data_IF_962647277229
#
_entry.id   IF_962647277229
#
_cell.length_a   1.000
_cell.length_b   1.000
_cell.length_c   1.000
_cell.angle_alpha   90.00
_cell.angle_beta   90.00
_cell.angle_gamma   90.00
#
_symmetry.space_group_name_H-M   'P 1'
#
loop_
_entity.id
_entity.type
_entity.pdbx_description
1 polymer ?
#
# COMPACT_ATOMS: atom_id res chain seq x y z
N UNK A 1 21.87 23.36 -17.09
CA UNK A 1 21.96 22.00 -16.18
C UNK A 1 21.79 23.00 -15.14
N UNK A 2 22.51 24.01 -14.70
CA UNK A 2 22.99 25.08 -13.62
C UNK A 2 21.73 25.62 -13.04
N UNK A 3 20.62 26.04 -13.76
CA UNK A 3 18.93 26.48 -13.76
C UNK A 3 18.34 25.56 -12.72
N UNK A 4 19.00 23.71 -13.33
CA UNK A 4 18.01 23.10 -12.59
C UNK A 4 18.43 22.79 -11.53
N UNK A 5 20.09 22.99 -11.33
CA UNK A 5 20.39 22.46 -10.16
C UNK A 5 19.62 23.79 -8.72
N UNK A 6 20.13 25.06 -9.30
CA UNK A 6 19.68 26.35 -8.54
C UNK A 6 18.23 26.09 -8.04
N UNK A 7 17.18 25.57 -9.10
CA UNK A 7 15.91 25.45 -8.63
C UNK A 7 15.46 23.98 -7.78
N UNK A 8 16.47 22.86 -7.44
CA UNK A 8 16.51 21.89 -6.90
C UNK A 8 16.46 22.05 -5.52
N UNK A 9 17.84 23.13 -5.11
CA UNK A 9 18.22 23.72 -4.31
C UNK A 9 17.49 25.02 -3.52
N UNK A 10 16.47 25.40 -4.31
CA UNK A 10 15.38 26.28 -3.83
C UNK A 10 13.89 25.65 -3.71
N UNK A 11 13.86 24.03 -3.93
CA UNK A 11 13.19 23.25 -3.56
C UNK A 11 13.31 22.92 -1.95
N UNK A 12 14.88 23.11 -1.95
CA UNK A 12 15.10 21.81 -0.76
C UNK A 12 14.76 23.22 0.60
N UNK A 13 15.60 24.40 0.08
CA UNK A 13 15.45 25.51 0.96
C UNK A 13 13.80 25.91 1.62
N UNK A 14 12.69 25.87 0.53
CA UNK A 14 11.49 26.05 0.57
C UNK A 14 11.10 24.55 1.82
N UNK A 15 11.19 23.82 1.77
CA UNK A 15 11.13 22.60 2.29
C UNK A 15 11.43 22.87 3.88
N UNK A 16 13.24 23.33 4.42
CA UNK A 16 13.81 23.70 5.42
C UNK A 16 12.90 24.31 6.09
N UNK A 17 12.76 25.84 5.33
CA UNK A 17 12.00 27.25 5.68
C UNK A 17 10.68 26.60 6.31
N UNK A 18 9.94 25.95 5.55
CA UNK A 18 8.63 24.88 6.29
C UNK A 18 8.55 24.39 7.59
N UNK A 19 9.64 23.47 7.56
CA UNK A 19 9.88 22.42 8.66
C UNK A 19 10.18 23.68 9.93
N UNK A 20 11.34 24.52 9.69
CA UNK A 20 11.13 25.48 10.61
C UNK A 20 10.05 26.15 11.03
N UNK A 21 9.14 26.47 10.41
CA UNK A 21 8.05 27.30 10.64
C UNK A 21 6.75 26.56 11.57
N UNK A 22 7.04 25.23 10.86
CA UNK A 22 5.75 23.94 11.12
C UNK A 22 6.63 23.22 11.85
N UNK A 23 7.17 22.78 12.27
CA UNK A 23 7.68 20.99 12.89
C UNK A 23 6.37 19.75 13.29
N UNK A 24 5.81 20.30 13.60
CA UNK A 24 4.93 19.71 13.70
C UNK A 24 4.15 19.08 12.51
N UNK A 25 4.16 19.39 11.57
CA UNK A 25 3.39 19.21 10.49
C UNK A 25 4.37 18.13 10.16
N UNK A 26 5.40 18.49 10.01
CA UNK A 26 6.93 17.37 9.51
C UNK A 26 6.19 15.74 10.08
N UNK A 27 6.60 16.13 11.03
CA UNK A 27 6.36 14.75 12.56
C UNK A 27 4.68 13.95 11.92
N UNK A 28 3.70 14.70 11.33
CA UNK A 28 2.67 13.95 10.83
C UNK A 28 2.75 13.33 9.85
N UNK A 29 3.37 14.44 8.51
CA UNK A 29 3.47 13.95 7.48
C UNK A 29 4.65 12.36 7.30
N UNK A 30 5.61 12.70 8.15
CA UNK A 30 6.52 11.61 8.46
C UNK A 30 5.79 10.27 8.54
N UNK A 31 4.82 10.27 9.65
CA UNK A 31 3.57 9.20 10.03
C UNK A 31 3.08 8.81 9.09
N UNK A 32 2.61 9.53 7.86
CA UNK A 32 1.63 9.31 6.87
C UNK A 32 2.56 8.27 5.55
N UNK A 33 3.88 9.13 5.63
CA UNK A 33 4.91 8.49 4.59
C UNK A 33 5.62 7.51 4.91
N UNK A 34 5.80 6.78 6.15
CA UNK A 34 5.92 5.63 6.78
C UNK A 34 5.35 4.52 6.74
N UNK A 35 4.21 4.67 6.89
CA UNK A 35 2.77 4.41 6.35
C UNK A 35 2.23 3.73 5.23
N UNK A 36 2.86 4.44 4.31
CA UNK A 36 3.02 4.12 2.51
C UNK A 36 3.10 2.95 2.16
N UNK A 37 2.12 2.39 1.34
CA UNK A 37 2.37 1.38 0.66
C UNK A 37 2.98 1.79 -0.97
N UNK A 38 4.11 0.56 -1.33
CA UNK A 38 4.40 0.63 -2.96
C UNK A 38 3.71 0.93 -3.96
N UNK A 39 3.24 1.55 -4.73
CA UNK A 39 1.74 1.61 -5.62
C UNK A 39 2.89 1.28 -7.03
N UNK A 40 3.95 1.37 -7.20
CA UNK A 40 4.68 1.14 -8.77
C UNK A 40 4.31 -0.31 -9.86
N UNK A 41 4.27 -1.42 -8.53
CA UNK A 41 3.49 -2.50 -9.58
C UNK A 41 2.21 -2.55 -9.54
N UNK A 42 1.01 -1.38 -8.68
CA UNK A 42 -0.18 -1.43 -9.70
C UNK A 42 -0.11 -0.84 -10.73
N UNK A 43 0.76 0.94 -11.33
CA UNK A 43 1.11 1.06 -11.70
C UNK A 43 1.36 0.40 -13.25
N UNK A 44 2.63 -0.40 -12.93
CA UNK A 44 3.07 -1.07 -14.00
C UNK A 44 1.86 -2.00 -14.44
N UNK A 45 0.49 -2.55 -13.73
CA UNK A 45 -0.21 -3.10 -14.34
C UNK A 45 -1.30 -2.38 -14.88
N UNK A 46 -1.48 -1.29 -14.57
CA UNK A 46 -2.41 -0.35 -15.07
C UNK A 46 -2.05 -0.01 -16.30
N UNK A 47 -0.76 0.06 -16.82
CA UNK A 47 0.12 0.44 -17.74
C UNK A 47 -0.33 -0.39 -18.68
N UNK A 48 -0.31 -1.77 -18.89
CA UNK A 48 -0.40 -3.23 -19.43
C UNK A 48 -1.54 -3.35 -19.74
N UNK A 49 -2.84 -2.34 -19.16
CA UNK A 49 -4.20 -2.77 -19.46
C UNK A 49 -4.51 -4.04 -18.59
N UNK A 50 -4.11 -4.45 -17.83
CA UNK A 50 -4.19 -6.08 -16.55
C UNK A 50 -5.10 -5.38 -15.85
N UNK A 51 -5.74 -6.39 -15.32
CA UNK A 51 -6.88 -7.10 -14.65
C UNK A 51 -6.15 -6.46 -12.83
N UNK A 52 -5.91 -5.77 -12.40
CA UNK A 52 -5.69 -5.56 -11.31
C UNK A 52 -6.67 -6.38 -10.19
N UNK A 53 -5.55 -7.31 -8.96
CA UNK A 53 -6.31 -8.21 -8.07
C UNK A 53 -6.56 -7.11 -7.05
N UNK A 54 -7.62 -7.76 -5.81
CA UNK A 54 -7.71 -6.69 -5.13
C UNK A 54 -6.61 -6.46 -4.17
N UNK A 55 -5.76 -6.93 -3.89
CA UNK A 55 -4.55 -6.33 -3.41
C UNK A 55 -3.89 -5.13 -4.11
N UNK A 56 -4.38 -5.37 -5.27
CA UNK A 56 -3.19 -3.70 -5.79
C UNK A 56 -4.26 -2.70 -5.79
N UNK A 57 -5.70 -2.91 -6.08
CA UNK A 57 -6.33 -2.25 -5.80
C UNK A 57 -6.70 -1.70 -4.34
N UNK A 58 -6.27 -2.35 -3.43
CA UNK A 58 -6.06 -1.53 -2.06
C UNK A 58 -5.00 -0.64 -2.07
N UNK A 59 -3.96 -0.72 -2.94
CA UNK A 59 -2.83 -0.52 -2.54
C UNK A 59 -3.38 1.21 -3.09
N UNK A 60 -3.64 0.83 -4.65
CA UNK A 60 -4.05 2.54 -5.04
C UNK A 60 -4.90 2.83 -4.21
N UNK A 61 -6.32 2.29 -3.80
CA UNK A 61 -7.28 3.24 -2.16
C UNK A 61 -6.29 3.55 -1.27
N UNK A 62 -4.87 3.13 -0.89
CA UNK A 62 -4.23 3.64 -0.02
C UNK A 62 -3.40 4.83 -0.41
N UNK A 63 -2.95 4.66 -1.42
CA UNK A 63 -2.41 5.98 -2.24
C UNK A 63 -3.39 6.99 -2.01
N UNK A 64 -4.15 7.04 -2.50
CA UNK A 64 -5.73 7.87 -2.51
C UNK A 64 -6.01 8.70 -1.21
N UNK A 65 -5.78 7.36 0.04
CA UNK A 65 -5.62 8.08 1.60
C UNK A 65 -4.30 9.15 1.85
N UNK A 66 -3.71 8.07 1.65
CA UNK A 66 -2.46 8.74 1.43
C UNK A 66 -1.89 10.36 1.15
N UNK A 67 -2.47 10.60 -0.14
CA UNK A 67 -2.56 11.67 -1.11
C UNK A 67 -3.24 12.66 -0.64
N UNK A 68 -4.56 12.21 -0.02
CA UNK A 68 -5.64 13.24 1.14
C UNK A 68 -5.25 14.03 2.08
N UNK A 69 -4.26 13.25 3.16
CA UNK A 69 -3.68 13.98 4.17
C UNK A 69 -2.70 14.00 4.13
N UNK A 70 -1.93 13.76 2.96
CA UNK A 70 -0.61 14.67 2.43
C UNK A 70 -1.12 16.17 2.19
N UNK A 71 -2.20 16.03 1.46
CA UNK A 71 -2.42 17.24 1.07
C UNK A 71 -3.71 18.50 1.80
N UNK A 72 -4.27 17.70 3.01
CA UNK A 72 -4.59 18.42 4.14
C UNK A 72 -4.00 19.02 5.10
N UNK A 73 -2.93 18.36 5.00
CA UNK A 73 -1.34 19.01 5.83
C UNK A 73 -0.60 20.44 4.92
N UNK A 74 -0.77 20.37 3.87
CA UNK A 74 0.10 21.35 2.79
C UNK A 74 -1.04 22.26 2.67
N UNK A 75 -2.51 22.27 2.70
CA UNK A 75 -3.46 23.03 2.68
C UNK A 75 -3.45 23.95 4.06
N UNK A 76 -2.96 22.85 5.44
CA UNK A 76 -2.78 24.02 6.65
C UNK A 76 -1.54 24.68 6.46
N UNK A 77 -0.52 24.37 5.82
CA UNK A 77 0.52 25.27 5.85
C UNK A 77 0.58 26.43 4.44
N UNK A 78 -0.64 26.61 3.59
CA UNK A 78 -0.44 27.12 2.30
C UNK A 78 0.26 26.01 1.50
N UNK A 79 -0.78 25.75 0.37
CA UNK A 79 -0.34 24.75 -0.81
C UNK A 79 0.88 25.28 -1.47
N UNK A 80 0.90 26.76 -1.75
CA UNK A 80 1.83 27.64 -2.50
C UNK A 80 3.10 27.43 -1.77
N UNK A 81 3.32 27.48 -0.67
CA UNK A 81 4.69 27.36 0.10
C UNK A 81 5.34 26.13 -0.51
N UNK A 82 4.62 24.61 -1.02
CA UNK A 82 5.49 23.50 -1.31
C UNK A 82 6.39 23.41 -2.76
N UNK A 83 6.77 23.36 -3.11
CA UNK A 83 7.77 22.31 -4.24
C UNK A 83 6.39 21.77 -4.99
N UNK A 84 6.32 22.75 -6.78
CA UNK A 84 5.48 21.92 -7.14
C UNK A 84 5.37 20.84 -7.26
N UNK A 85 6.72 19.92 -7.47
CA UNK A 85 6.61 18.52 -7.99
C UNK A 85 6.56 17.71 -6.48
N UNK A 86 6.47 18.08 -5.55
CA UNK A 86 6.08 17.66 -4.24
C UNK A 86 4.42 17.87 -4.00
N UNK A 87 3.71 18.31 -4.44
CA UNK A 87 2.35 18.39 -4.43
C UNK A 87 1.47 17.49 -5.28
N UNK A 88 0.77 16.47 -4.52
CA UNK A 88 0.21 15.40 -5.53
C UNK A 88 -1.31 16.26 -6.01
N UNK A 89 -1.71 15.21 -6.61
CA UNK A 89 -3.20 15.95 -7.81
C UNK A 89 -3.73 15.41 -6.37
N UNK A 90 -5.56 15.92 -6.94
CA UNK A 90 -6.23 15.48 -6.08
C UNK A 90 -6.96 14.11 -7.28
N UNK A 91 -6.89 13.64 -5.64
CA UNK A 91 -7.60 11.94 -6.13
C UNK A 91 -9.36 11.46 -5.45
N UNK A 92 -9.83 12.50 -4.97
CA UNK A 92 -11.12 12.52 -4.79
C UNK A 92 -12.52 11.30 -5.94
N UNK A 93 -11.82 11.71 -6.66
CA UNK A 93 -12.92 10.83 -8.18
C UNK A 93 -12.58 9.43 -8.01
N UNK A 94 -11.38 8.79 -7.60
CA UNK A 94 -11.14 7.54 -7.58
C UNK A 94 -11.36 7.37 -6.10
N UNK A 95 -11.01 7.96 -5.18
CA UNK A 95 -11.48 7.57 -3.81
C UNK A 95 -12.79 7.24 -3.72
N UNK A 96 -13.90 7.70 -3.97
CA UNK A 96 -15.05 7.41 -4.34
C UNK A 96 -15.58 6.07 -5.24
N UNK A 97 -14.61 6.06 -6.44
CA UNK A 97 -14.76 4.85 -7.25
C UNK A 97 -14.07 3.64 -6.84
N UNK A 98 -13.00 3.50 -5.68
CA UNK A 98 -12.53 2.25 -5.14
C UNK A 98 -13.27 1.60 -3.15
N UNK A 99 -13.67 2.98 -2.83
CA UNK A 99 -14.61 2.55 -1.67
C UNK A 99 -15.68 3.40 -1.34
N UNK A 100 -17.12 2.73 -2.29
CA UNK A 100 -18.10 3.66 -2.19
C UNK A 100 -18.79 3.70 -0.18
N UNK A 101 -18.58 4.33 0.61
CA UNK A 101 -19.06 4.56 1.60
C UNK A 101 -18.38 4.09 2.31
N UNK A 102 -16.92 3.80 2.41
CA UNK A 102 -15.93 3.80 3.59
C UNK A 102 -15.61 4.90 4.01
N UNK A 103 -15.57 4.99 5.64
CA UNK A 103 -15.49 6.17 6.37
C UNK A 103 -14.14 6.43 6.20
N UNK A 104 -13.41 6.93 5.26
CA UNK A 104 -12.15 7.25 5.28
C UNK A 104 -11.17 6.21 5.72
N UNK A 105 -10.69 5.05 5.92
CA UNK A 105 -9.72 3.87 5.74
C UNK A 105 -9.85 3.41 4.64
N UNK A 106 -8.07 2.82 4.04
CA UNK A 106 -8.50 2.31 3.05
C UNK A 106 -8.50 0.80 3.70
N UNK A 107 -9.65 0.46 2.48
CA UNK A 107 -9.93 -1.11 2.66
C UNK A 107 -10.69 -1.55 1.26
N UNK A 108 -10.21 -2.15 0.50
CA UNK A 108 -10.21 -2.91 -0.70
C UNK A 108 -11.02 -4.18 -0.51
N UNK A 109 -12.86 -4.16 -0.92
CA UNK A 109 -13.72 -5.45 -0.80
C UNK A 109 -14.36 -5.27 -1.79
N UNK A 110 -14.63 -6.32 -2.68
CA UNK A 110 -15.61 -6.38 -3.54
C UNK A 110 -17.60 -6.44 -2.92
N UNK A 111 -17.70 -5.63 -2.38
CA UNK A 111 -19.40 -4.99 -1.54
C UNK A 111 -20.43 -5.67 -2.66
N UNK A 112 -21.15 -5.83 -2.33
CA UNK A 112 -22.67 -5.87 -3.01
C UNK A 112 -23.12 -4.47 -3.57
N UNK A 113 -22.21 -3.39 -3.19
CA UNK A 113 -22.85 -2.09 -3.92
C UNK A 113 -22.33 -2.19 -5.53
N UNK A 114 -21.34 -3.08 -5.63
CA UNK A 114 -20.37 -2.84 -6.97
C UNK A 114 -21.81 -3.53 -8.06
N UNK A 115 -22.13 -4.48 -7.60
CA UNK A 115 -23.08 -5.32 -8.31
C UNK A 115 -24.36 -5.81 -7.89
N UNK A 116 -25.48 -5.35 -8.50
CA UNK A 116 -27.12 -6.08 -7.74
C UNK A 116 -26.87 -7.29 -8.27
N UNK A 117 -26.40 -7.70 -9.35
CA UNK A 117 -26.75 -9.81 -9.65
C UNK A 117 -25.58 -10.63 -8.57
N UNK A 118 -24.24 -9.47 -8.27
CA UNK A 118 -23.38 -9.96 -6.85
C UNK A 118 -24.40 -10.12 -5.61
N UNK A 119 -25.02 -9.14 -5.12
CA UNK A 119 -25.32 -9.53 -4.00
C UNK A 119 -26.83 -10.52 -4.19
N UNK A 120 -27.22 -10.49 -5.44
CA UNK A 120 -28.89 -11.20 -5.07
C UNK A 120 -27.96 -13.10 -5.02
N UNK A 121 -26.84 -13.06 -5.63
CA UNK A 121 -26.45 -14.49 -5.56
C UNK A 121 -25.70 -14.61 -4.00
N UNK A 122 -25.11 -13.64 -3.55
CA UNK A 122 -24.81 -13.49 -2.11
C UNK A 122 -25.92 -14.06 -1.14
N UNK A 123 -26.94 -13.10 -1.19
CA UNK A 123 -28.37 -13.20 -0.40
C UNK A 123 -28.75 -14.81 -0.62
N UNK A 124 -28.80 -15.12 -2.25
CA UNK A 124 -29.38 -16.99 -2.28
C UNK A 124 -28.88 -17.79 -1.73
N UNK A 125 -27.49 -17.63 -1.38
CA UNK A 125 -26.01 -18.68 -0.95
C UNK A 125 -26.30 -19.07 0.32
N UNK A 126 -26.68 -17.50 0.94
CA UNK A 126 -26.67 -17.56 2.49
C UNK A 126 -28.39 -17.53 2.88
N UNK A 127 -28.81 -18.06 1.89
CA UNK A 127 -30.54 -18.60 2.30
C UNK A 127 -30.52 -20.30 2.15
N UNK A 128 -29.42 -20.53 1.04
CA UNK A 128 -29.53 -22.32 0.72
C UNK A 128 -29.03 -22.63 1.97
N UNK A 129 -27.55 -22.02 2.32
CA UNK A 129 -26.62 -22.58 3.43
C UNK A 129 -27.45 -22.64 5.03
N UNK A 130 -28.40 -21.37 5.20
CA UNK A 130 -29.12 -21.17 6.32
C UNK A 130 -29.89 -22.88 6.53
N UNK A 131 -30.88 -22.78 5.76
CA UNK A 131 -31.67 -24.43 5.14
C UNK A 131 -30.27 -25.78 5.08
N UNK A 132 -29.71 -25.78 4.78
CA UNK A 132 -28.79 -26.72 4.81
C UNK A 132 -28.25 -26.84 6.20
N UNK A 133 -27.92 -25.90 6.63
CA UNK A 133 -27.50 -26.01 8.48
C UNK A 133 -28.44 -26.46 9.05
N UNK A 134 -30.39 -26.13 8.75
CA UNK A 134 -31.29 -26.55 9.05
C UNK A 134 -31.43 -27.97 9.17
N UNK A 135 -31.29 -28.67 8.24
CA UNK A 135 -31.41 -29.85 7.82
C UNK A 135 -30.48 -31.09 8.43
N UNK A 136 -29.07 -30.72 8.06
CA UNK A 136 -28.22 -31.14 9.15
C UNK A 136 -28.42 -31.39 10.51
N UNK A 137 -28.88 -30.27 10.87
CA UNK A 137 -29.56 -29.80 12.22
C UNK A 137 -30.28 -30.87 12.89
N UNK A 138 -31.45 -30.44 12.09
CA UNK A 138 -32.77 -31.70 12.50
C UNK A 138 -31.83 -33.14 12.70
N UNK A 139 -30.90 -33.61 12.07
CA UNK A 139 -30.55 -34.83 11.47
C UNK A 139 -29.79 -35.49 13.05
N UNK A 140 -28.85 -34.12 13.15
CA UNK A 140 -28.04 -34.71 14.12
C UNK A 140 -29.17 -34.38 15.51
N UNK A 141 -30.13 -33.90 15.68
CA UNK A 141 -31.08 -33.72 16.78
C UNK A 141 -32.07 -34.86 16.81
N UNK A 142 -32.15 -36.15 15.86
CA UNK A 142 -32.51 -36.77 16.13
C UNK A 142 -31.24 -38.03 16.51
N UNK A 143 -30.46 -38.06 16.10
CA UNK A 143 -28.84 -38.81 16.46
C UNK A 143 -28.72 -37.96 17.94
N UNK A 144 -28.83 -37.23 18.64
CA UNK A 144 -28.99 -36.88 19.57
C UNK A 144 -29.95 -37.97 21.09
N UNK A 145 -31.10 -37.52 20.25
CA UNK A 145 -32.39 -38.16 20.93
C UNK A 145 -32.40 -39.78 21.33
N UNK A 146 -31.47 -40.24 20.61
CA UNK A 146 -30.89 -41.98 20.29
C UNK A 146 -29.90 -42.28 21.39
N UNK A 147 -28.51 -41.67 20.64
CA UNK A 147 -27.61 -42.10 21.74
C UNK A 147 -26.81 -40.70 22.55
N UNK A 148 -27.70 -40.01 23.02
CA UNK A 148 -27.37 -39.04 24.08
C UNK A 148 -26.16 -37.80 23.63
N UNK A 149 -26.03 -37.91 22.14
CA UNK A 149 -24.67 -37.25 21.93
C UNK A 149 -24.71 -36.86 20.82
N UNK A 150 -24.42 -35.16 20.60
CA UNK A 150 -24.46 -34.76 19.18
C UNK A 150 -23.81 -34.77 18.27
N UNK A 151 -23.60 -35.35 17.27
CA UNK A 151 -22.62 -35.16 16.05
C UNK A 151 -22.31 -34.15 15.51
N UNK A 152 -21.33 -33.94 15.38
CA UNK A 152 -20.41 -32.52 15.00
C UNK A 152 -20.75 -32.92 13.16
N UNK A 153 -20.69 -32.19 12.28
CA UNK A 153 -21.16 -32.06 10.69
C UNK A 153 -20.19 -32.89 10.35
N UNK A 154 -19.08 -32.75 10.44
CA UNK A 154 -18.07 -33.55 9.46
C UNK A 154 -17.63 -34.27 10.90
N UNK A 155 -17.88 -34.28 12.10
CA UNK A 155 -17.33 -34.89 13.66
C UNK A 155 -17.44 -36.45 13.44
N UNK A 156 -16.66 -37.17 13.63
CA UNK A 156 -16.89 -38.60 13.92
C UNK A 156 -17.40 -39.41 15.60
N UNK A 157 -18.55 -39.85 15.56
CA UNK A 157 -19.02 -40.67 16.63
C UNK A 157 -18.35 -41.29 17.37
N UNK A 158 -17.43 -41.39 18.10
CA UNK A 158 -17.32 -42.56 18.79
C UNK A 158 -18.09 -43.21 19.65
N UNK A 159 -18.42 -44.41 19.15
CA UNK A 159 -18.88 -45.45 20.50
C UNK A 159 -18.36 -46.53 21.21
N UNK A 160 -18.06 -46.87 21.88
CA UNK A 160 -17.45 -48.06 22.73
C UNK A 160 -18.04 -49.55 22.11
N UNK A 161 -17.32 -50.55 22.13
CA UNK A 161 -17.35 -52.06 21.79
C UNK A 161 -18.71 -52.36 22.83
N UNK A 162 -17.88 -52.41 23.82
CA UNK A 162 -18.63 -52.72 25.27
C UNK A 162 -19.98 -52.29 25.13
N UNK A 163 -20.43 -51.32 24.71
CA UNK A 163 -21.87 -50.61 24.40
C UNK A 163 -23.05 -51.06 23.25
N UNK A 164 -22.71 -52.58 23.42
CA UNK A 164 -23.43 -53.39 21.89
C UNK A 164 -25.01 -52.42 21.75
N UNK A 165 -25.12 -51.78 22.41
CA UNK A 165 -27.07 -51.54 22.94
C UNK A 165 -26.80 -49.94 22.01
N UNK A 166 -25.80 -49.08 21.77
CA UNK A 166 -25.73 -48.48 21.12
C UNK A 166 -25.43 -48.19 19.74
N UNK A 167 -24.21 -49.60 19.71
CA UNK A 167 -24.04 -50.06 18.53
C UNK A 167 -24.96 -50.14 17.50
N UNK A 168 -25.99 -50.90 18.25
CA UNK A 168 -27.10 -51.90 17.33
C UNK A 168 -28.24 -50.57 16.65
N UNK A 169 -28.37 -49.72 17.55
CA UNK A 169 -29.40 -48.70 17.43
C UNK A 169 -28.49 -47.46 16.23
N UNK A 170 -27.41 -47.20 16.64
CA UNK A 170 -26.18 -46.58 15.36
C UNK A 170 -26.18 -47.20 13.90
N UNK A 171 -26.18 -48.64 13.97
CA UNK A 171 -26.36 -49.24 12.62
C UNK A 171 -27.98 -49.03 11.97
N UNK A 172 -28.82 -49.23 12.83
CA UNK A 172 -30.17 -48.92 12.49
C UNK A 172 -30.99 -47.85 12.00
N UNK A 173 -30.15 -46.93 12.19
CA UNK A 173 -30.18 -45.28 11.75
C UNK A 173 -29.38 -44.86 10.39
N UNK A 174 -30.30 -44.33 9.58
CA UNK A 174 -30.15 -44.75 8.59
C UNK A 174 -29.08 -42.94 7.85
N UNK A 175 -29.33 -42.12 9.12
CA UNK A 175 -28.42 -41.01 9.04
C UNK A 175 -27.20 -40.85 9.40
N UNK A 176 -26.76 -42.24 10.15
CA UNK A 176 -25.47 -42.41 10.20
C UNK A 176 -24.65 -43.78 9.44
N UNK A 177 -23.60 -43.26 9.26
CA UNK A 177 -22.75 -44.33 8.47
C UNK A 177 -21.61 -44.28 9.07
N UNK A 178 -21.26 -45.86 9.46
CA UNK A 178 -20.26 -46.58 9.41
C UNK A 178 -19.13 -45.88 9.14
N UNK A 179 -17.57 -45.59 9.53
CA UNK A 179 -16.70 -44.70 8.93
C UNK A 179 -15.36 -45.93 8.70
N UNK A 180 -15.17 -46.09 10.75
CA UNK A 180 -14.23 -46.57 10.81
C UNK A 180 -14.52 -47.66 12.06
N UNK A 181 -13.54 -48.38 12.56
CA UNK A 181 -13.10 -49.85 13.19
C UNK A 181 -12.04 -49.68 13.90
N UNK A 182 -11.60 -49.48 15.36
CA UNK A 182 -11.24 -49.60 15.89
C UNK A 182 -10.52 -50.95 16.99
N UNK A 183 -10.18 -51.34 17.71
CA UNK A 183 -10.03 -52.60 19.07
C UNK A 183 -10.83 -52.05 19.77
N UNK A 184 -11.60 -50.64 20.27
CA UNK A 184 -11.84 -50.50 21.28
C UNK A 184 -13.42 -49.52 20.95
N UNK A 185 -13.55 -48.59 19.77
CA UNK A 185 -14.50 -47.87 19.06
C UNK A 185 -14.68 -48.57 17.96
N UNK A 186 -15.72 -47.65 17.33
CA UNK A 186 -16.51 -47.71 15.98
C UNK A 186 -16.55 -46.21 16.04
N UNK A 187 -16.38 -46.04 14.69
CA UNK A 187 -16.62 -44.64 14.61
C UNK A 187 -17.50 -43.82 13.25
N UNK A 188 -18.68 -43.09 13.73
CA UNK A 188 -19.92 -43.31 12.91
C UNK A 188 -19.85 -42.03 12.51
N UNK A 189 -20.32 -41.60 11.25
CA UNK A 189 -20.53 -39.89 10.77
C UNK A 189 -21.90 -39.56 10.08
N UNK A 190 -22.36 -38.68 10.48
CA UNK A 190 -23.93 -38.19 9.86
C UNK A 190 -23.54 -38.52 8.68
N UNK A 191 -24.82 -39.02 7.97
CA UNK A 191 -24.48 -38.93 6.25
C UNK A 191 -25.90 -37.53 5.88
N UNK A 192 -25.12 -37.07 5.11
CA UNK A 192 -26.06 -35.86 4.39
C UNK A 192 -27.60 -37.16 3.57
N UNK A 193 -28.07 -35.91 4.07
CA UNK A 193 -29.72 -36.55 3.04
C UNK A 193 -29.74 -36.32 2.13
N UNK A 194 -29.78 -36.70 0.89
CA UNK A 194 -30.41 -36.12 -0.04
C UNK A 194 -30.45 -34.76 -0.55
N UNK A 195 -31.84 -34.39 0.15
CA UNK A 195 -31.81 -32.63 0.26
C UNK A 195 -30.44 -31.75 0.71
N UNK A 196 -29.79 -32.39 1.74
CA UNK A 196 -28.70 -31.80 2.21
C UNK A 196 -27.67 -31.57 0.57
N UNK A 197 -27.26 -33.39 0.35
CA UNK A 197 -26.54 -33.45 -0.49
C UNK A 197 -26.87 -32.31 -2.23
N UNK A 198 -27.85 -31.92 -2.20
CA UNK A 198 -28.89 -31.17 -3.32
C UNK A 198 -28.29 -29.90 -3.05
N UNK A 199 -28.57 -29.41 -1.75
CA UNK A 199 -28.40 -27.78 -1.30
C UNK A 199 -27.09 -27.82 -1.33
N UNK A 200 -25.91 -28.62 -0.78
CA UNK A 200 -24.07 -28.65 -1.21
C UNK A 200 -24.01 -28.33 -2.60
N UNK A 201 -24.49 -29.00 -3.74
CA UNK A 201 -24.42 -28.95 -4.78
C UNK A 201 -24.97 -27.54 -5.28
N UNK A 202 -26.25 -27.06 -5.27
CA UNK A 202 -26.21 -25.41 -5.49
C UNK A 202 -25.75 -24.69 -4.76
N UNK A 203 -25.16 -25.05 -3.63
CA UNK A 203 -23.95 -23.75 -3.04
C UNK A 203 -22.84 -23.51 -3.55
N UNK A 204 -23.00 -25.19 -4.14
CA UNK A 204 -21.67 -25.23 -4.82
C UNK A 204 -21.27 -24.47 -6.11
N UNK A 205 -22.43 -24.14 -6.60
CA UNK A 205 -22.52 -23.94 -8.44
C UNK A 205 -23.03 -22.12 -7.79
N UNK A 206 -24.08 -21.80 -6.80
CA UNK A 206 -23.39 -20.30 -6.06
C UNK A 206 -22.34 -19.71 -5.73
N UNK A 207 -21.16 -20.95 -5.62
CA UNK A 207 -19.99 -20.02 -5.09
C UNK A 207 -19.02 -20.08 -6.49
N UNK A 208 -19.27 -20.58 -7.61
CA UNK A 208 -18.53 -20.54 -8.32
C UNK A 208 -19.45 -19.55 -9.16
N UNK A 209 -20.21 -19.57 -9.28
CA UNK A 209 -20.99 -18.06 -10.16
C UNK A 209 -21.04 -16.81 -9.06
N UNK A 210 -20.34 -16.68 -7.70
CA UNK A 210 -20.67 -15.35 -7.44
C UNK A 210 -18.94 -15.30 -7.65
N UNK A 211 -18.05 -16.44 -7.84
CA UNK A 211 -16.35 -15.59 -8.32
C UNK A 211 -16.63 -15.04 -9.68
N UNK A 212 -16.98 -15.90 -10.89
CA UNK A 212 -17.53 -15.54 -12.13
C UNK A 212 -17.76 -13.94 -11.55
N UNK A 213 -18.71 -13.74 -11.00
CA UNK A 213 -19.14 -12.30 -10.46
C UNK A 213 -18.38 -11.26 -9.81
N UNK A 214 -17.56 -11.56 -9.52
CA UNK A 214 -16.66 -10.39 -8.53
C UNK A 214 -15.31 -10.51 -9.58
N UNK A 215 -14.96 -11.41 -10.57
CA UNK A 215 -14.05 -11.48 -11.61
C UNK A 215 -14.55 -10.43 -12.58
N UNK A 216 -15.74 -10.36 -12.92
CA UNK A 216 -16.55 -9.30 -14.22
C UNK A 216 -16.36 -7.62 -13.33
N UNK A 217 -16.51 -7.79 -11.85
CA UNK A 217 -16.67 -6.53 -11.31
C UNK A 217 -15.26 -5.94 -11.05
N UNK A 218 -14.22 -7.00 -10.82
CA UNK A 218 -12.81 -6.75 -11.07
C UNK A 218 -12.55 -6.36 -12.58
N UNK A 219 -12.81 -6.83 -13.44
CA UNK A 219 -12.12 -6.22 -14.76
C UNK A 219 -13.38 -4.62 -14.67
N UNK A 220 -14.28 -4.31 -14.79
CA UNK A 220 -14.99 -3.18 -14.92
C UNK A 220 -14.47 -2.31 -14.05
N UNK A 221 -14.23 -2.39 -12.39
CA UNK A 221 -13.35 -1.77 -11.84
C UNK A 221 -12.04 -0.97 -12.29
N UNK A 222 -11.18 -2.28 -12.79
CA UNK A 222 -10.08 -2.17 -13.55
C UNK A 222 -10.01 -1.24 -14.81
N UNK A 223 -10.69 -1.27 -15.39
CA UNK A 223 -10.61 -0.52 -16.71
C UNK A 223 -10.79 0.78 -16.40
N UNK A 224 -11.90 1.12 -15.34
CA UNK A 224 -12.23 2.86 -14.52
C UNK A 224 -10.72 2.98 -14.27
N UNK A 225 -10.38 2.08 -12.84
CA UNK A 225 -9.44 2.69 -12.64
C UNK A 225 -7.95 3.06 -13.80
N UNK A 226 -7.80 2.68 -15.10
CA UNK A 226 -7.21 2.31 -16.02
C UNK A 226 -7.59 4.04 -16.15
N UNK A 227 -7.97 4.86 -16.19
CA UNK A 227 -8.81 5.84 -17.08
C UNK A 227 -7.83 7.16 -15.85
N UNK A 228 -7.62 6.41 -14.50
CA UNK A 228 -6.78 7.61 -13.71
C UNK A 228 -5.04 7.33 -13.79
N UNK A 229 -4.76 6.40 -14.90
CA UNK A 229 -3.81 5.78 -14.40
C UNK A 229 -2.74 6.90 -14.38
N UNK A 230 -2.22 7.95 -15.62
CA UNK A 230 -2.05 9.37 -14.82
C UNK A 230 -1.61 10.14 -13.92
N UNK A 231 -2.91 10.19 -13.43
CA UNK A 231 -3.11 11.14 -11.81
C UNK A 231 -2.08 9.91 -10.48
N UNK A 232 -2.78 8.55 -10.81
CA UNK A 232 -1.93 7.75 -9.58
C UNK A 232 -0.50 7.62 -10.12
N UNK A 233 -0.45 7.85 -11.25
CA UNK A 233 1.33 7.79 -11.10
C UNK A 233 1.99 8.79 -10.71
N UNK A 234 1.46 10.52 -11.40
CA UNK A 234 1.61 11.83 -10.47
C UNK A 234 1.75 11.78 -9.53
N UNK A 235 0.68 11.58 -8.33
CA UNK A 235 0.71 11.03 -7.33
C UNK A 235 1.72 10.00 -6.64
N UNK A 236 1.77 9.01 -7.02
CA UNK A 236 3.18 8.10 -6.48
C UNK A 236 4.57 8.74 -6.51
N UNK A 237 4.51 9.78 -7.71
CA UNK A 237 5.93 10.54 -7.83
C UNK A 237 5.78 11.56 -6.85
N UNK A 238 4.60 12.11 -7.12
CA UNK A 238 4.55 13.40 -6.09
C UNK A 238 4.82 13.03 -4.71
N UNK A 239 4.44 12.30 -4.42
CA UNK A 239 4.87 11.57 -2.68
C UNK A 239 6.52 11.25 -2.46
N UNK A 240 6.64 10.77 -3.62
CA UNK A 240 8.05 9.98 -3.56
C UNK A 240 8.87 11.27 -3.80
N UNK A 241 8.76 12.03 -4.57
CA UNK A 241 9.38 13.41 -4.10
C UNK A 241 9.24 14.49 -3.41
N UNK A 242 8.31 14.45 -2.63
CA UNK A 242 8.16 14.68 -1.29
C UNK A 242 8.74 14.00 -0.25
N UNK A 243 8.79 12.58 -0.26
CA UNK A 243 9.66 11.84 0.61
C UNK A 243 11.31 11.97 0.69
N UNK A 244 11.49 12.46 -0.60
CA UNK A 244 12.92 12.88 -0.71
C UNK A 244 13.32 14.00 -0.32
N UNK A 245 12.75 14.96 -0.41
CA UNK A 245 12.90 16.18 -0.40
C UNK A 245 12.87 16.74 1.18
N UNK A 246 11.82 15.75 2.12
CA UNK A 246 11.69 15.94 3.63
C UNK A 246 13.20 15.31 3.95
N UNK A 247 13.72 14.33 3.09
CA UNK A 247 14.90 13.52 3.71
C UNK A 247 16.55 13.92 3.38
N UNK A 248 15.94 15.19 2.48
CA UNK A 248 17.02 15.58 2.22
C UNK A 248 17.12 16.78 3.60
N UNK A 249 16.01 17.43 3.57
CA UNK A 249 16.07 18.79 4.46
C UNK A 249 16.38 18.06 6.19
N UNK A 250 16.18 17.33 6.33
CA UNK A 250 16.41 16.80 7.34
C UNK A 250 17.95 16.59 7.19
N UNK A 251 18.93 15.85 6.81
CA UNK A 251 20.39 15.26 6.48
C UNK A 251 20.70 16.78 6.60
N UNK A 252 20.61 17.77 5.75
CA UNK A 252 21.06 18.93 5.55
C UNK A 252 21.19 19.63 6.72
N UNK A 253 20.00 20.04 7.59
CA UNK A 253 19.64 19.94 8.88
C UNK A 253 20.40 19.38 9.92
N UNK A 254 20.96 18.32 9.85
CA UNK A 254 21.30 17.55 10.79
C UNK A 254 23.18 17.52 10.84
N UNK A 255 23.83 18.10 9.49
CA UNK A 255 24.91 18.50 9.19
C UNK A 255 25.24 20.03 9.34
N UNK A 256 24.15 20.83 9.57
CA UNK A 256 24.48 22.10 9.54
C UNK A 256 24.82 22.42 8.12
N UNK A 257 24.18 22.33 7.28
CA UNK A 257 24.55 22.11 5.37
C UNK A 257 24.73 23.58 5.10
N UNK A 258 25.22 24.25 4.42
CA UNK A 258 25.72 25.44 3.67
C UNK A 258 24.94 25.27 2.29
N UNK A 259 24.29 25.77 1.66
CA UNK A 259 23.86 25.99 0.47
C UNK A 259 24.83 26.51 -0.54
N UNK A 260 25.00 25.31 -1.27
CA UNK A 260 26.38 26.36 -2.26
C UNK A 260 25.91 26.47 -3.35
N UNK A 261 27.17 28.12 -3.70
CA UNK A 261 26.98 28.67 -4.63
C UNK A 261 27.54 28.00 -6.35
N UNK A 262 26.75 27.86 -7.37
CA UNK A 262 26.89 27.57 -8.98
C UNK A 262 27.66 28.67 -9.56
N UNK A 263 28.91 28.74 -9.44
CA UNK A 263 29.24 28.99 -10.61
C UNK A 263 29.51 28.72 -11.60
N UNK A 264 28.85 29.88 -13.27
CA UNK A 264 29.06 29.37 -14.39
C UNK A 264 30.09 29.51 -15.02
N UNK A 265 30.74 28.32 -15.63
CA UNK A 265 32.34 28.17 -16.29
C UNK A 265 31.49 28.56 -17.53
N UNK A 266 31.49 29.87 -17.73
CA UNK A 266 31.83 30.74 -19.18
C UNK A 266 33.07 30.28 -20.20
N UNK A 267 33.43 28.76 -20.87
CA UNK A 267 34.53 28.97 -21.29
C UNK A 267 33.65 29.33 -23.14
N UNK A 268 33.64 30.24 -23.40
CA UNK A 268 33.69 30.97 -24.97
C UNK A 268 34.31 32.17 -25.31
N UNK A 269 35.90 31.48 -25.40
CA UNK A 269 36.99 32.18 -26.13
C UNK A 269 36.94 31.89 -27.77
N UNK A 270 35.87 31.46 -28.95
CA UNK A 270 36.34 31.48 -29.77
C UNK A 270 37.97 32.03 -30.57
N UNK A 271 38.99 30.94 -31.05
CA UNK A 271 40.12 31.91 -31.27
C UNK A 271 40.05 32.22 -33.03
N UNK A 272 39.70 33.83 -32.30
CA UNK A 272 40.17 34.69 -33.43
C UNK A 272 39.20 35.82 -33.32
N UNK A 273 38.83 36.83 -32.16
CA UNK A 273 39.04 37.91 -32.76
C UNK A 273 39.67 38.64 -31.40
N UNK A 274 40.14 40.08 -32.64
CA UNK A 274 41.23 41.10 -32.31
C UNK A 274 40.31 42.28 -30.94
N UNK A 275 40.81 42.36 -30.07
CA UNK A 275 40.65 42.91 -28.86
C UNK A 275 40.19 44.41 -29.44
N UNK A 276 39.27 44.81 -29.24
CA UNK A 276 38.90 46.49 -28.62
C UNK A 276 38.87 46.74 -26.88
N UNK A 277 39.72 47.72 -27.15
CA UNK A 277 39.93 48.62 -25.75
C UNK A 277 38.49 48.78 -25.33
N UNK A 278 38.24 48.69 -24.05
CA UNK A 278 38.06 49.12 -23.29
C UNK A 278 38.36 48.87 -21.32
N UNK A 279 38.59 50.03 -20.60
CA UNK A 279 39.63 49.80 -19.32
C UNK A 279 38.27 48.81 -18.02
N UNK A 280 38.69 47.92 -17.73
CA UNK A 280 38.82 47.55 -16.43
C UNK A 280 39.16 46.73 -16.26
N UNK A 281 39.60 46.23 -14.47
CA UNK A 281 40.71 45.65 -14.28
C UNK A 281 40.84 44.05 -14.47
N UNK A 282 41.75 43.61 -14.85
CA UNK A 282 41.87 41.62 -15.05
C UNK A 282 41.23 41.00 -13.87
N UNK A 283 40.01 40.50 -14.19
CA UNK A 283 39.74 39.73 -12.70
C UNK A 283 40.23 38.31 -13.37
N UNK A 284 41.31 37.91 -12.78
CA UNK A 284 41.94 36.74 -12.00
C UNK A 284 40.59 35.74 -12.23
N UNK A 285 40.62 34.82 -13.24
CA UNK A 285 39.43 33.84 -12.70
C UNK A 285 39.87 32.85 -11.83
N UNK A 286 38.44 33.68 -11.27
CA UNK A 286 38.26 33.00 -9.82
C UNK A 286 38.45 31.52 -9.78
N UNK A 287 38.74 30.81 -8.59
CA UNK A 287 39.10 29.23 -8.35
C UNK A 287 37.28 28.62 -8.67
N UNK A 288 37.73 27.27 -9.73
CA UNK A 288 36.94 26.61 -10.03
C UNK A 288 35.92 26.11 -8.93
N UNK A 289 36.53 25.93 -7.88
CA UNK A 289 35.83 25.40 -6.52
C UNK A 289 36.44 25.68 -5.23
N UNK A 290 35.89 26.54 -4.47
CA UNK A 290 36.12 26.64 -2.91
C UNK A 290 35.26 26.19 -1.69
N UNK A 291 35.68 25.73 -1.04
CA UNK A 291 35.11 25.00 0.18
C UNK A 291 35.91 25.33 1.37
N UNK A 292 35.14 26.21 2.45
CA UNK A 292 35.48 26.60 3.19
C UNK A 292 35.00 25.69 4.39
N UNK A 293 35.70 26.25 5.71
CA UNK A 293 35.80 25.36 6.78
C UNK A 293 34.51 24.02 6.35
N UNK A 294 35.42 22.68 5.28
CA UNK A 294 34.27 22.05 4.86
C UNK A 294 35.08 21.09 5.85
N UNK A 295 33.67 20.03 6.04
CA UNK A 295 34.06 18.33 6.77
C UNK A 295 33.31 17.51 5.78
N UNK A 296 34.23 16.05 6.35
CA UNK A 296 33.61 15.18 6.04
C UNK A 296 32.58 14.24 6.51
N UNK A 297 31.12 14.44 6.35
CA UNK A 297 30.19 14.18 6.93
C UNK A 297 29.96 13.08 7.75
N UNK A 298 30.58 11.48 7.12
CA UNK A 298 30.47 10.38 7.98
C UNK A 298 31.96 10.08 9.30
N UNK A 299 32.73 11.03 8.59
CA UNK A 299 33.90 11.39 9.77
C UNK A 299 33.89 12.01 10.99
N UNK A 300 33.19 13.05 10.56
CA UNK A 300 32.44 13.75 11.90
C UNK A 300 32.09 13.58 12.89
N UNK A 301 31.07 12.77 12.11
CA UNK A 301 29.79 11.78 13.47
C UNK A 301 30.77 10.71 13.87
N UNK A 302 32.01 9.98 13.00
CA UNK A 302 32.15 9.11 13.85
C UNK A 302 33.35 9.36 14.73
N UNK A 303 34.11 10.42 14.70
CA UNK A 303 35.27 11.23 15.90
C UNK A 303 34.37 11.78 16.75
N UNK A 304 32.89 12.44 16.49
CA UNK A 304 32.23 13.12 17.28
C UNK A 304 31.72 11.78 18.39
N UNK A 305 31.61 10.44 17.72
CA UNK A 305 31.17 9.39 18.69
C UNK A 305 31.96 8.98 19.59
N UNK A 306 33.61 9.01 19.49
CA UNK A 306 34.60 8.46 20.22
C UNK A 306 34.95 9.86 20.85
N UNK A 307 34.05 10.90 20.79
CA UNK A 307 34.76 11.88 21.91
C UNK A 307 35.74 12.63 21.17
N UNK A 308 36.35 12.66 20.16
CA UNK A 308 37.34 13.36 19.15
C UNK A 308 36.81 14.70 18.83
N UNK A 309 37.60 15.68 18.76
CA UNK A 309 37.66 16.65 17.65
C UNK A 309 37.59 16.65 16.43
N UNK A 310 37.09 17.11 15.45
CA UNK A 310 37.15 17.53 14.11
C UNK A 310 37.78 18.53 13.96
N UNK A 311 38.64 18.39 12.69
CA UNK A 311 39.45 19.74 12.51
C UNK A 311 38.77 20.08 10.91
N UNK A 312 38.06 21.28 10.45
CA UNK A 312 37.36 21.60 9.38
C UNK A 312 38.83 21.98 8.22
N UNK A 313 38.80 21.89 7.28
CA UNK A 313 39.48 22.11 6.13
C UNK A 313 38.94 22.47 5.05
N UNK A 314 39.77 23.58 4.53
CA UNK A 314 39.42 24.69 3.10
C UNK A 314 40.09 23.93 2.33
N UNK A 315 39.65 24.19 1.05
CA UNK A 315 40.13 23.79 -0.27
C UNK A 315 39.71 24.92 -1.46
N UNK A 316 41.18 25.37 -2.15
CA UNK A 316 40.98 25.62 -3.01
C UNK A 316 41.53 25.15 -4.04
N UNK A 317 41.02 25.30 -4.94
CA UNK A 317 41.09 24.52 -6.65
C UNK A 317 40.93 25.23 -7.64
N UNK A 318 42.33 26.04 -8.20
CA UNK A 318 42.73 26.61 -9.54
C UNK A 318 42.74 25.47 -10.47
N UNK A 319 42.00 25.66 -11.38
CA UNK A 319 42.08 25.17 -12.98
C UNK A 319 43.76 25.46 -13.62
N UNK A 320 44.28 25.35 -13.16
CA UNK A 320 45.21 25.03 -14.41
C UNK A 320 46.23 23.76 -14.32
N UNK A 321 45.88 22.70 -14.95
CA UNK A 321 46.77 21.39 -15.72
C UNK A 321 46.06 21.15 -17.11
#
# INVERSE_FOLDING_TARGET
>A
MEQSLEWELDCLEAIINLWDDNPALFTEMLGILECSKDPFYAIALLGEDKVLPPAELFIVAHLCFCVKRIRYVQEAAGIFRWPGKAVPPGLELLEKLLAPGSQGQPSFYVSDAYSPPLAATRKLRKQKQKMWRQEMANEAAEVERVLGRRPGVSEEVAIRKTNYAHIEKARLMPELGETRETLTHIYFRLKATRNAVRLEREINRLKVREREQEEEVLLDLSARVTKHASDIEAAAQAIGELDFLICKAELARSMDATRPEIVACSNQQEPGQPCVSSLSPVSTPGPRLMLENACHTIILDEVKLRGGRYQPISIEVDSIV
#
